data_IF_186131771990
#
_entry.id   IF_186131771990
#
_cell.length_a   1.000
_cell.length_b   1.000
_cell.length_c   1.000
_cell.angle_alpha   90.00
_cell.angle_beta   90.00
_cell.angle_gamma   90.00
#
_symmetry.space_group_name_H-M   'P 1'
#
loop_
_entity.id
_entity.type
_entity.pdbx_description
1 polymer ?
#
# COMPACT_ATOMS: atom_id res chain seq x y z
N UNK A 1 2.75 11.35 3.49
CA UNK A 1 1.55 11.35 4.05
C UNK A 1 1.30 9.85 3.81
N UNK A 2 1.09 8.90 4.69
CA UNK A 2 0.65 7.68 4.29
C UNK A 2 -0.66 7.67 5.17
N UNK A 3 -1.47 7.38 4.65
CA UNK A 3 -3.40 6.79 5.30
C UNK A 3 -3.52 4.90 5.27
N UNK A 4 -3.61 4.33 6.26
CA UNK A 4 -3.38 3.52 6.49
C UNK A 4 -5.22 2.98 6.31
N UNK A 5 -6.12 2.80 5.82
CA UNK A 5 -7.23 2.32 5.55
C UNK A 5 -7.61 0.89 5.63
N UNK A 6 -8.72 0.31 6.61
CA UNK A 6 -8.89 -0.96 6.56
C UNK A 6 -10.02 -1.03 5.27
N UNK A 7 -10.08 -2.28 4.52
CA UNK A 7 -11.04 -2.23 3.62
C UNK A 7 -12.71 -2.90 3.80
N UNK A 8 -12.13 -3.71 5.05
CA UNK A 8 -13.40 -4.42 5.69
C UNK A 8 -13.76 -5.68 4.23
N UNK A 9 -12.85 -5.59 3.19
CA UNK A 9 -13.36 -6.30 2.43
C UNK A 9 -14.11 -5.95 0.72
N UNK A 10 -14.60 -4.34 1.04
CA UNK A 10 -15.05 -3.41 0.01
C UNK A 10 -13.81 -3.08 -0.96
N UNK A 11 -13.09 -2.92 -2.11
CA UNK A 11 -12.46 -3.03 -2.69
C UNK A 11 -12.69 -1.56 -3.12
N UNK A 12 -13.59 -0.94 -3.25
CA UNK A 12 -13.49 0.35 -3.78
C UNK A 12 -13.26 1.73 -2.81
N UNK A 13 -13.40 0.42 -1.06
CA UNK A 13 -12.64 1.77 -0.57
C UNK A 13 -11.72 2.62 -0.43
N UNK A 14 -10.99 2.20 -0.97
CA UNK A 14 -9.51 2.92 -0.96
C UNK A 14 -9.63 4.30 -2.33
N UNK A 15 -10.15 4.10 -3.66
CA UNK A 15 -11.09 5.13 -4.46
C UNK A 15 -12.02 5.90 -4.07
N UNK A 16 -12.66 5.27 -2.89
CA UNK A 16 -13.52 6.37 -2.30
C UNK A 16 -12.99 7.12 -1.62
N UNK A 17 -12.23 6.74 -0.68
CA UNK A 17 -11.26 7.27 0.04
C UNK A 17 -10.78 8.65 -0.47
N UNK A 18 -9.84 8.26 -2.01
CA UNK A 18 -9.10 9.01 -2.67
C UNK A 18 -9.20 10.24 -3.25
N UNK A 19 -10.58 10.20 -3.58
CA UNK A 19 -11.69 11.32 -4.15
C UNK A 19 -12.01 12.53 -3.16
N UNK A 20 -12.13 12.34 -2.09
CA UNK A 20 -12.07 12.77 -0.75
C UNK A 20 -10.79 13.94 -0.41
N UNK A 21 -9.59 13.39 -1.22
CA UNK A 21 -8.62 14.14 -0.67
C UNK A 21 -8.37 15.40 -1.57
N UNK A 22 -8.28 16.25 -0.93
CA UNK A 22 -8.29 18.06 -1.38
C UNK A 22 -7.23 17.53 -2.62
N UNK A 23 -7.53 17.97 -3.74
CA UNK A 23 -6.37 18.21 -4.98
C UNK A 23 -5.17 18.83 -4.97
N UNK A 24 -5.06 19.65 -4.35
CA UNK A 24 -3.51 20.04 -3.72
C UNK A 24 -2.53 19.09 -2.84
N UNK A 25 -3.33 18.44 -2.49
CA UNK A 25 -2.26 17.42 -1.60
C UNK A 25 -2.33 16.14 -2.36
N UNK A 26 -3.16 15.51 -3.45
CA UNK A 26 -3.36 14.45 -3.41
C UNK A 26 -1.97 13.68 -4.27
N UNK A 27 -1.01 14.78 -4.70
CA UNK A 27 0.68 13.88 -4.94
C UNK A 27 1.50 13.77 -3.53
N UNK A 28 1.31 13.97 -2.60
CA UNK A 28 1.69 13.70 -1.18
C UNK A 28 1.11 13.18 0.18
N UNK A 29 -0.09 12.48 -0.13
CA UNK A 29 -1.30 11.61 0.24
C UNK A 29 -1.37 10.66 -0.60
N UNK A 30 -0.89 9.31 0.10
CA UNK A 30 -1.37 7.81 -0.30
C UNK A 30 -2.14 6.91 0.58
N UNK A 31 -2.83 6.24 0.08
CA UNK A 31 -3.67 5.67 0.44
C UNK A 31 -3.53 3.98 0.25
N UNK A 32 -2.90 3.29 1.44
CA UNK A 32 -2.76 1.98 1.19
C UNK A 32 -3.84 1.33 2.51
N UNK A 33 -4.28 -0.24 2.09
CA UNK A 33 -5.05 -0.75 2.73
C UNK A 33 -4.87 -1.95 2.84
N UNK A 34 -5.18 -3.53 3.21
CA UNK A 34 -5.19 -4.68 3.30
C UNK A 34 -6.85 -4.62 2.64
N UNK A 35 -6.83 -5.70 2.14
CA UNK A 35 -8.62 -5.83 1.65
C UNK A 35 -9.27 -6.24 2.25
N UNK A 36 -8.41 -7.21 3.22
CA UNK A 36 -9.64 -7.97 4.78
C UNK A 36 -8.74 -7.58 5.96
N UNK A 37 -8.44 -8.55 7.13
CA UNK A 37 -7.86 -8.01 7.74
C UNK A 37 -6.31 -8.06 7.59
N UNK A 38 -5.85 -7.25 8.12
CA UNK A 38 -3.97 -7.59 8.04
C UNK A 38 -3.49 -9.32 8.77
N UNK A 39 -4.33 -9.26 10.02
CA UNK A 39 -4.12 -10.90 10.37
C UNK A 39 -4.19 -12.01 9.41
N UNK A 40 -4.84 -11.79 8.33
CA UNK A 40 -5.49 -12.74 7.01
C UNK A 40 -3.88 -13.10 6.71
N UNK A 41 -3.55 -11.68 6.29
CA UNK A 41 -2.11 -11.60 5.07
C UNK A 41 -0.53 -11.86 6.36
N UNK A 42 -1.01 -12.02 7.51
CA UNK A 42 -0.09 -12.52 8.52
C UNK A 42 0.09 -14.05 8.60
N UNK A 43 -1.31 -14.35 8.52
CA UNK A 43 -1.25 -16.15 8.22
C UNK A 43 -0.37 -16.78 7.18
N UNK A 44 -1.14 -16.35 6.18
CA UNK A 44 -0.80 -16.37 4.75
C UNK A 44 0.70 -16.67 4.23
N UNK A 45 1.48 -15.94 4.88
CA UNK A 45 2.81 -15.41 4.62
C UNK A 45 3.64 -16.09 5.91
N UNK A 46 3.05 -15.92 7.37
CA UNK A 46 3.56 -17.23 7.63
C UNK A 46 4.44 -16.21 8.42
N UNK A 47 4.53 -14.96 8.21
CA UNK A 47 5.65 -13.94 8.56
C UNK A 47 5.20 -12.82 9.79
N UNK A 48 5.88 -12.18 10.21
CA UNK A 48 5.45 -11.20 11.50
C UNK A 48 4.68 -9.89 10.19
N UNK A 49 4.48 -8.76 10.77
CA UNK A 49 4.17 -7.60 10.63
C UNK A 49 5.42 -6.76 10.14
N UNK A 50 5.99 -7.03 10.96
CA UNK A 50 7.33 -6.12 10.21
C UNK A 50 8.15 -6.63 9.34
N UNK A 51 8.02 -7.91 9.18
CA UNK A 51 8.92 -8.51 8.33
C UNK A 51 7.77 -8.16 7.08
N UNK A 52 6.58 -8.51 6.97
CA UNK A 52 5.60 -7.93 5.89
C UNK A 52 5.81 -6.40 5.66
N UNK A 53 5.99 -5.90 6.42
CA UNK A 53 6.02 -4.27 6.44
C UNK A 53 7.39 -4.40 5.57
N UNK A 54 8.54 -4.75 6.16
CA UNK A 54 9.81 -4.94 5.50
C UNK A 54 10.02 -4.91 4.22
N UNK A 55 9.58 -6.11 3.87
CA UNK A 55 9.15 -6.63 2.39
C UNK A 55 8.46 -5.58 1.78
N UNK A 56 7.67 -4.93 1.97
CA UNK A 56 6.68 -4.20 1.53
C UNK A 56 7.57 -2.81 1.25
N UNK A 57 8.42 -2.46 1.81
CA UNK A 57 9.33 -1.37 1.67
C UNK A 57 10.59 -1.58 0.71
N UNK A 58 10.92 -2.62 0.41
CA UNK A 58 11.58 -3.16 -0.46
C UNK A 58 11.48 -3.23 -1.82
N UNK A 59 10.30 -4.31 -1.64
CA UNK A 59 9.29 -4.38 -2.90
C UNK A 59 9.25 -2.94 -3.67
N UNK A 60 8.95 -1.39 -3.18
CA UNK A 60 8.87 -0.14 -2.77
C UNK A 60 10.40 0.30 -3.48
N UNK A 61 11.13 0.35 -3.03
CA UNK A 61 12.74 0.51 -3.48
C UNK A 61 13.09 -0.48 -4.68
N UNK A 62 13.06 -1.31 -4.92
CA UNK A 62 13.57 -2.12 -5.91
C UNK A 62 12.44 -2.20 -6.88
N UNK A 63 11.22 -1.78 -6.78
CA UNK A 63 9.75 -1.99 -7.90
C UNK A 63 9.57 -3.21 -8.07
N UNK A 64 9.92 -4.17 -7.53
CA UNK A 64 9.25 -5.38 -7.22
C UNK A 64 7.60 -5.49 -6.61
N UNK A 65 7.18 -6.41 -7.30
CA UNK A 65 5.65 -6.45 -6.66
C UNK A 65 5.73 -8.06 -5.71
N UNK A 66 6.29 -8.27 -5.14
CA UNK A 66 6.21 -9.71 -4.79
C UNK A 66 5.58 -9.76 -3.76
N UNK A 67 5.50 -9.06 -3.00
CA UNK A 67 4.44 -9.21 -1.66
C UNK A 67 3.20 -8.22 -2.02
N UNK A 68 3.55 -7.15 -3.13
CA UNK A 68 2.26 -6.46 -3.21
C UNK A 68 1.44 -7.14 -4.41
N UNK A 69 1.89 -8.24 -5.10
CA UNK A 69 1.25 -9.01 -5.82
C UNK A 69 0.08 -9.81 -5.01
N UNK A 70 0.29 -10.05 -3.68
CA UNK A 70 -0.26 -11.04 -3.03
C UNK A 70 -2.28 -10.84 -3.01
N UNK A 71 -3.09 -11.33 -3.22
CA UNK A 71 -4.61 -11.21 -3.16
C UNK A 71 -5.22 -10.07 -2.38
N UNK A 72 -4.87 -10.05 -1.09
CA UNK A 72 -4.89 -9.35 0.02
C UNK A 72 -4.16 -7.66 -0.05
N UNK A 73 -3.19 -7.49 -1.21
CA UNK A 73 -2.36 -6.29 -1.08
C UNK A 73 -2.50 -5.64 -2.94
N UNK A 74 -2.49 -6.83 -3.81
CA UNK A 74 -2.82 -6.28 -5.18
C UNK A 74 -3.40 -5.23 -5.70
N UNK A 75 -4.74 -4.85 -4.85
CA UNK A 75 -5.67 -3.72 -5.08
C UNK A 75 -4.88 -2.36 -5.08
N UNK A 76 -3.77 -2.52 -4.16
CA UNK A 76 -3.29 -1.01 -3.99
C UNK A 76 -2.21 -0.47 -5.35
N UNK A 77 -2.04 -1.34 -5.90
CA UNK A 77 -0.44 -1.07 -7.14
C UNK A 77 -1.01 0.09 -8.20
N UNK A 78 -1.99 0.80 -8.20
CA UNK A 78 -1.97 1.84 -8.76
C UNK A 78 -1.47 3.22 -7.63
N UNK A 79 -1.47 3.12 -6.25
CA UNK A 79 -1.17 3.83 -5.55
C UNK A 79 0.52 3.53 -4.86
N UNK A 80 0.79 1.87 -5.02
CA UNK A 80 2.35 1.64 -5.06
C UNK A 80 2.96 2.61 -6.76
N UNK A 81 2.68 2.75 -7.59
CA UNK A 81 3.24 2.82 -8.68
C UNK A 81 3.17 4.79 -8.59
N UNK A 82 2.39 5.28 -7.82
CA UNK A 82 2.39 6.98 -7.34
C UNK A 82 3.04 7.03 -6.54
N UNK A 83 3.70 5.99 -5.14
CA UNK A 83 4.44 5.90 -4.15
C UNK A 83 5.95 5.87 -5.03
N UNK A 84 6.07 4.93 -5.88
CA UNK A 84 7.37 5.46 -6.00
C UNK A 84 8.06 6.10 -7.00
N UNK A 85 7.38 6.72 -7.70
CA UNK A 85 7.68 8.06 -8.37
C UNK A 85 7.66 8.81 -7.23
N UNK A 86 6.75 8.98 -6.43
CA UNK A 86 7.09 10.56 -5.43
C UNK A 86 8.04 10.70 -4.64
N UNK A 87 8.19 9.33 -3.51
CA UNK A 87 8.82 9.00 -2.32
C UNK A 87 10.27 8.21 -2.83
N UNK A 88 10.21 7.03 -3.87
CA UNK A 88 11.51 6.76 -3.87
C UNK A 88 12.60 7.74 -4.27
N UNK A 89 12.51 8.43 -4.77
CA UNK A 89 13.27 9.84 -5.06
C UNK A 89 14.01 10.82 -3.74
N UNK A 90 12.97 10.17 -2.55
CA UNK A 90 13.49 10.91 -1.44
C UNK A 90 13.60 9.89 -0.65
N UNK A 91 13.51 9.46 -0.42
CA UNK A 91 13.73 8.05 0.94
C UNK A 91 15.11 7.18 0.64
N UNK A 92 15.28 7.23 -0.58
CA UNK A 92 16.11 6.26 -1.43
C UNK A 92 17.28 6.24 -2.17
N UNK A 93 17.12 7.75 -2.32
CA UNK A 93 18.35 8.88 -3.01
C UNK A 93 20.03 8.24 -2.43
#
# INVERSE_FOLDING_TARGET
MVLLIDSDGIEDRLENARVRIPMHLTDRVFILGALSDPEDLRQSTSSSYETIGKAMAEDCREGTDTIWAHDLLRHNALEIDRLRQHVRPILFA
#
